data_IF_145486888867
#
_entry.id   IF_145486888867
#
_cell.length_a   1.000
_cell.length_b   1.000
_cell.length_c   1.000
_cell.angle_alpha   90.00
_cell.angle_beta   90.00
_cell.angle_gamma   90.00
#
_symmetry.space_group_name_H-M   'P 1'
#
loop_
_entity.id
_entity.type
_entity.pdbx_description
1 polymer ?
#
# COMPACT_ATOMS: atom_id res chain seq x y z
N UNK A 1 -15.54 43.28 0.37
CA UNK A 1 -16.91 41.94 0.25
C UNK A 1 -17.21 41.21 -0.66
N UNK A 2 -16.68 39.71 -0.38
CA UNK A 2 -17.24 39.14 -1.51
C UNK A 2 -18.16 38.15 -0.26
N UNK A 3 -19.38 38.41 -1.09
CA UNK A 3 -20.77 37.42 -0.01
C UNK A 3 -20.90 35.90 0.20
N UNK A 4 -20.99 35.44 1.32
CA UNK A 4 -21.60 34.47 1.57
C UNK A 4 -22.86 33.95 0.99
N UNK A 5 -22.73 32.76 0.82
CA UNK A 5 -24.46 32.34 -0.02
C UNK A 5 -24.49 30.75 0.49
N UNK A 6 -25.14 30.52 1.59
CA UNK A 6 -25.59 29.33 1.97
C UNK A 6 -26.48 28.39 0.97
N UNK A 7 -26.19 27.51 0.39
CA UNK A 7 -27.45 26.59 0.39
C UNK A 7 -27.12 24.82 -0.12
N UNK A 8 -27.43 23.36 0.30
CA UNK A 8 -28.81 22.90 0.45
C UNK A 8 -28.28 21.73 1.07
N UNK A 9 -29.17 21.47 1.70
CA UNK A 9 -29.62 19.82 2.19
C UNK A 9 -29.85 19.29 0.83
N UNK A 10 -29.36 18.00 0.94
CA UNK A 10 -30.01 16.59 0.43
C UNK A 10 -29.13 15.65 1.01
N UNK A 11 -29.91 14.79 1.21
CA UNK A 11 -31.31 13.85 1.03
C UNK A 11 -30.77 12.49 0.79
N UNK A 12 -31.37 11.47 1.92
CA UNK A 12 -31.17 10.11 1.57
C UNK A 12 -31.14 9.02 0.42
N UNK A 13 -29.83 8.01 1.06
CA UNK A 13 -29.61 7.08 0.24
C UNK A 13 -29.16 5.60 0.98
N UNK A 14 -30.23 5.33 1.28
CA UNK A 14 -30.13 3.89 2.05
C UNK A 14 -30.33 2.63 0.79
N UNK A 15 -29.31 1.76 0.79
CA UNK A 15 -29.49 0.43 -0.26
C UNK A 15 -28.14 -0.46 0.50
N UNK A 16 -28.15 -1.94 0.57
CA UNK A 16 -29.02 -2.85 0.45
C UNK A 16 -27.80 -3.84 0.96
N UNK A 17 -28.05 -4.71 1.74
CA UNK A 17 -27.05 -5.92 2.74
C UNK A 17 -27.35 -6.92 1.07
N UNK A 18 -26.21 -7.89 1.18
CA UNK A 18 -26.02 -9.11 0.26
C UNK A 18 -24.84 -9.83 0.67
N UNK A 19 -26.06 -11.14 1.98
CA UNK A 19 -25.32 -11.87 2.37
C UNK A 19 -25.05 -13.07 1.36
N UNK A 20 -23.50 -13.34 1.09
CA UNK A 20 -23.72 -15.12 0.70
C UNK A 20 -22.52 -15.32 1.41
N UNK A 21 -23.04 -16.90 1.62
CA UNK A 21 -22.57 -17.91 3.03
C UNK A 21 -21.75 -18.71 1.88
N UNK A 22 -20.83 -19.23 2.62
CA UNK A 22 -19.73 -20.14 1.66
C UNK A 22 -19.33 -21.36 3.07
N UNK A 23 -19.84 -21.76 3.28
CA UNK A 23 -19.11 -23.26 4.38
C UNK A 23 -19.06 -24.31 3.63
N UNK A 24 -17.92 -24.98 3.62
CA UNK A 24 -17.48 -26.28 3.79
C UNK A 24 -17.80 -27.36 2.75
N UNK A 25 -16.67 -28.42 2.74
CA UNK A 25 -15.73 -29.55 2.50
C UNK A 25 -14.73 -29.65 2.77
N UNK A 26 -14.50 -30.42 3.55
CA UNK A 26 -14.50 -31.86 4.04
C UNK A 26 -14.02 -32.62 3.21
N UNK A 27 -13.08 -33.31 3.58
CA UNK A 27 -11.95 -34.54 2.71
C UNK A 27 -11.29 -34.69 3.78
N UNK A 28 -11.50 -35.62 4.73
CA UNK A 28 -10.84 -36.67 5.33
C UNK A 28 -10.91 -38.35 4.40
N UNK A 29 -9.80 -39.03 5.13
CA UNK A 29 -9.57 -40.72 4.43
C UNK A 29 -8.93 -40.74 2.91
N UNK A 30 -7.60 -41.59 3.46
CA UNK A 30 -7.63 -43.19 3.97
C UNK A 30 -5.84 -43.17 4.07
N UNK A 31 -6.62 -44.44 4.69
CA UNK A 31 -5.31 -45.21 5.19
C UNK A 31 -4.53 -45.57 4.48
N UNK A 32 -3.55 -46.69 5.06
CA UNK A 32 -2.58 -48.19 4.59
C UNK A 32 -1.39 -47.58 3.93
N UNK A 33 -0.01 -48.11 4.15
CA UNK A 33 0.62 -49.27 3.79
C UNK A 33 1.83 -48.89 4.02
N UNK A 34 2.71 -50.08 5.22
CA UNK A 34 3.83 -50.09 6.11
C UNK A 34 4.66 -50.92 4.75
N UNK A 35 5.31 -50.71 4.17
CA UNK A 35 7.25 -51.59 3.83
C UNK A 35 7.80 -51.11 3.51
N UNK A 36 9.22 -51.10 4.54
CA UNK A 36 10.67 -50.75 4.13
C UNK A 36 10.96 -51.01 2.59
N UNK A 37 11.69 -50.94 1.80
CA UNK A 37 12.48 -51.73 0.88
C UNK A 37 13.74 -50.78 0.26
N UNK A 38 14.74 -51.32 0.87
CA UNK A 38 16.19 -50.45 0.33
C UNK A 38 16.24 -51.18 -0.64
N UNK A 39 16.87 -50.27 -1.97
CA UNK A 39 16.78 -50.72 -3.46
C UNK A 39 17.65 -49.22 -4.10
N UNK A 40 18.86 -49.99 -4.58
CA UNK A 40 19.81 -49.02 -5.30
C UNK A 40 19.41 -48.30 -6.72
N UNK A 41 19.90 -47.46 -7.14
CA UNK A 41 20.19 -46.83 -8.83
C UNK A 41 19.24 -46.82 -9.40
N UNK A 42 20.05 -45.02 -9.62
CA UNK A 42 19.90 -44.99 -11.18
C UNK A 42 18.44 -43.94 -11.38
N UNK A 43 17.78 -42.82 -11.20
CA UNK A 43 17.43 -42.34 -11.99
C UNK A 43 18.10 -41.11 -12.45
N UNK A 44 18.06 -40.75 -13.64
CA UNK A 44 16.98 -40.06 -14.36
C UNK A 44 17.31 -38.58 -14.58
N UNK A 45 17.48 -38.13 -15.75
CA UNK A 45 17.56 -36.91 -16.86
C UNK A 45 16.00 -36.04 -16.10
N UNK A 46 16.89 -35.45 -15.22
CA UNK A 46 15.79 -34.54 -14.65
C UNK A 46 15.64 -32.92 -15.36
N UNK A 47 15.97 -33.04 -16.56
CA UNK A 47 15.42 -31.46 -17.62
C UNK A 47 14.30 -30.43 -16.14
N UNK A 48 14.84 -30.14 -15.62
CA UNK A 48 14.07 -29.21 -14.83
C UNK A 48 13.97 -28.08 -15.34
N UNK A 49 12.77 -28.20 -16.08
CA UNK A 49 12.62 -26.87 -16.42
C UNK A 49 12.38 -25.80 -15.21
N UNK A 50 12.93 -24.73 -15.72
CA UNK A 50 12.77 -23.41 -14.57
C UNK A 50 11.66 -23.12 -14.62
N UNK A 51 11.20 -23.69 -13.50
CA UNK A 51 9.75 -23.10 -13.37
C UNK A 51 9.85 -21.85 -13.28
N UNK A 52 9.44 -20.95 -14.35
CA UNK A 52 9.28 -19.28 -14.51
C UNK A 52 8.91 -19.37 -13.34
N UNK A 53 10.00 -18.42 -12.39
CA UNK A 53 9.80 -17.65 -10.78
C UNK A 53 8.33 -16.95 -12.02
N UNK A 54 7.14 -16.96 -11.43
CA UNK A 54 5.98 -16.31 -11.61
C UNK A 54 6.21 -14.60 -11.07
N UNK A 55 7.09 -13.93 -11.38
CA UNK A 55 7.40 -12.62 -10.64
C UNK A 55 6.49 -12.07 -10.22
N UNK A 56 6.39 -11.99 -8.74
CA UNK A 56 5.59 -11.07 -8.00
C UNK A 56 5.14 -10.20 -8.54
N UNK A 57 3.54 -10.19 -8.95
CA UNK A 57 3.05 -8.88 -9.39
C UNK A 57 3.56 -7.40 -8.56
N UNK A 58 4.32 -6.66 -9.40
CA UNK A 58 4.71 -5.41 -8.74
C UNK A 58 3.87 -4.88 -7.80
N UNK A 59 4.18 -4.42 -6.60
CA UNK A 59 3.59 -3.72 -5.73
C UNK A 59 4.41 -2.45 -5.01
N UNK A 60 3.63 -1.90 -4.36
CA UNK A 60 3.81 -0.41 -3.84
C UNK A 60 3.41 -0.40 -2.56
N UNK A 61 4.56 -0.31 -1.60
CA UNK A 61 4.45 -0.35 -0.03
C UNK A 61 4.65 1.13 0.22
N UNK A 62 4.31 1.45 1.50
CA UNK A 62 4.61 2.98 2.18
C UNK A 62 5.03 2.44 3.46
N UNK A 63 5.83 2.96 4.05
CA UNK A 63 6.35 2.79 5.65
C UNK A 63 6.89 3.86 6.30
N UNK A 64 6.63 4.26 7.31
CA UNK A 64 7.04 4.63 8.64
C UNK A 64 8.31 4.43 9.27
N UNK A 65 9.70 4.79 9.34
CA UNK A 65 10.87 4.05 9.76
C UNK A 65 11.30 5.95 10.61
N UNK A 66 11.59 5.21 11.52
CA UNK A 66 12.28 6.06 12.84
C UNK A 66 12.87 5.34 13.71
N UNK A 67 13.17 6.25 14.80
CA UNK A 67 14.51 5.65 15.92
C UNK A 67 14.19 4.21 16.57
N UNK A 68 12.62 4.07 16.53
CA UNK A 68 11.85 3.03 17.60
C UNK A 68 10.80 2.04 16.73
N UNK A 69 10.52 2.85 15.78
CA UNK A 69 9.42 2.45 14.62
C UNK A 69 10.04 1.52 12.60
N UNK A 70 9.74 0.82 12.60
CA UNK A 70 9.42 0.50 10.86
C UNK A 70 8.16 -0.31 10.79
N UNK A 71 7.56 0.46 10.32
CA UNK A 71 6.13 -0.30 10.53
C UNK A 71 5.33 -0.05 8.75
N UNK A 72 5.37 -0.62 8.21
CA UNK A 72 3.96 -0.99 7.01
C UNK A 72 2.75 0.77 7.71
N UNK A 73 2.46 1.49 6.82
CA UNK A 73 1.22 2.23 6.42
C UNK A 73 0.14 1.78 5.69
N UNK A 74 0.94 1.40 4.54
CA UNK A 74 -0.27 1.64 3.77
C UNK A 74 0.45 0.69 2.19
N UNK A 75 -0.30 -0.47 1.87
CA UNK A 75 -0.09 -1.18 0.17
C UNK A 75 -1.18 -0.29 -0.63
N UNK A 76 -0.75 -0.34 -2.44
CA UNK A 76 -1.66 -0.27 -3.09
C UNK A 76 -2.80 -0.07 -2.99
N UNK A 77 -3.17 -1.67 -2.09
CA UNK A 77 -4.75 -1.71 -2.18
C UNK A 77 -5.00 -0.70 -1.25
N UNK A 78 -4.49 0.11 -0.40
CA UNK A 78 -4.94 1.53 0.41
C UNK A 78 -5.40 2.46 0.07
N UNK A 79 -5.18 2.60 -1.47
CA UNK A 79 -5.32 4.00 -2.70
C UNK A 79 -6.57 4.08 -3.11
N UNK A 80 -7.24 5.39 -3.19
CA UNK A 80 -8.49 5.20 -4.05
C UNK A 80 -8.42 6.51 -4.82
N UNK A 81 -7.53 6.96 -5.29
CA UNK A 81 -7.33 7.77 -6.65
C UNK A 81 -6.08 7.69 -6.67
N UNK A 82 -5.61 7.63 -7.71
CA UNK A 82 -3.94 7.93 -8.18
C UNK A 82 -4.19 9.05 -9.65
N UNK A 83 -3.29 10.05 -9.92
CA UNK A 83 -3.52 11.69 -10.31
C UNK A 83 -2.48 11.12 -11.23
N UNK A 84 -2.16 12.44 -12.35
CA UNK A 84 -1.22 11.89 -13.43
C UNK A 84 -0.25 12.46 -13.06
N UNK A 85 0.76 12.11 -13.77
CA UNK A 85 2.27 12.54 -13.60
C UNK A 85 2.85 13.80 -14.36
N UNK A 86 3.15 14.04 -13.24
CA UNK A 86 3.58 15.34 -13.31
C UNK A 86 4.89 15.99 -13.28
N UNK A 87 5.57 16.60 -13.67
CA UNK A 87 7.01 17.47 -14.03
C UNK A 87 6.79 18.20 -12.60
N UNK A 88 7.65 17.88 -11.54
CA UNK A 88 8.02 19.40 -10.29
C UNK A 88 8.70 20.53 -11.06
N UNK A 89 8.65 21.52 -10.66
CA UNK A 89 9.81 22.78 -10.22
C UNK A 89 10.83 22.41 -9.57
N UNK A 90 11.03 21.82 -8.85
CA UNK A 90 12.47 21.64 -8.01
C UNK A 90 12.72 20.44 -8.85
N UNK A 91 12.18 20.21 -9.86
CA UNK A 91 12.83 18.81 -10.57
C UNK A 91 12.37 17.20 -9.72
N UNK A 92 12.69 16.29 -10.91
CA UNK A 92 11.44 15.15 -10.78
C UNK A 92 10.28 15.11 -11.34
N UNK A 93 9.34 13.90 -10.96
CA UNK A 93 8.38 13.62 -11.10
C UNK A 93 7.65 13.78 -9.74
N UNK A 94 6.06 14.36 -9.47
CA UNK A 94 5.36 13.77 -8.84
C UNK A 94 3.80 13.26 -9.05
N UNK A 95 3.12 12.48 -8.59
CA UNK A 95 2.23 11.84 -8.84
C UNK A 95 1.56 12.14 -7.46
N UNK A 96 0.27 12.62 -7.70
CA UNK A 96 -0.84 12.81 -6.39
C UNK A 96 -1.43 11.74 -6.63
N UNK A 97 -2.00 11.10 -5.03
CA UNK A 97 -2.21 10.48 -4.32
C UNK A 97 -3.46 10.57 -3.43
N UNK A 98 -4.26 9.30 -3.40
CA UNK A 98 -5.55 9.78 -2.37
C UNK A 98 -5.69 8.92 -1.85
N UNK A 99 -5.70 8.61 -0.26
CA UNK A 99 -6.35 7.05 0.45
C UNK A 99 -7.58 7.19 0.38
N UNK A 100 -7.92 5.84 0.58
CA UNK A 100 -9.33 5.76 1.10
C UNK A 100 -9.20 6.19 2.40
N UNK A 101 -10.82 6.70 2.75
CA UNK A 101 -10.80 7.36 3.98
C UNK A 101 -10.49 6.28 5.49
N UNK A 102 -10.40 4.89 5.29
CA UNK A 102 -10.61 3.82 5.83
C UNK A 102 -8.70 3.90 6.20
N UNK A 103 -7.99 3.42 5.21
CA UNK A 103 -6.58 3.91 4.91
C UNK A 103 -5.51 5.23 5.90
N UNK A 104 -6.90 6.38 5.69
CA UNK A 104 -5.86 7.44 6.07
C UNK A 104 -6.11 7.91 7.68
N UNK A 105 -7.41 6.83 7.94
CA UNK A 105 -7.28 6.99 9.15
C UNK A 105 -5.98 6.27 10.38
N UNK A 106 -5.91 5.15 9.30
CA UNK A 106 -5.47 4.22 9.78
C UNK A 106 -3.14 4.42 9.96
N UNK A 107 -3.30 5.34 8.76
CA UNK A 107 -1.99 5.94 8.67
C UNK A 107 -1.93 6.78 9.59
N UNK A 108 -2.94 7.71 10.14
CA UNK A 108 -3.22 9.20 11.01
C UNK A 108 -2.58 8.18 12.70
N UNK A 109 -3.37 7.43 12.68
CA UNK A 109 -3.22 6.23 13.89
C UNK A 109 -2.06 5.83 14.21
N UNK A 110 -1.36 5.65 13.25
CA UNK A 110 0.27 4.93 13.21
C UNK A 110 1.23 6.25 13.57
N UNK A 111 0.59 7.19 13.03
CA UNK A 111 1.94 8.43 13.11
C UNK A 111 1.72 8.35 14.12
N UNK A 112 0.37 8.70 15.50
CA UNK A 112 0.17 9.03 16.52
C UNK A 112 0.66 8.12 17.28
N UNK A 113 0.74 7.12 17.16
CA UNK A 113 1.36 5.93 18.03
C UNK A 113 2.89 5.73 17.77
N UNK A 114 3.04 6.54 16.86
CA UNK A 114 4.97 6.54 17.03
C UNK A 114 5.39 7.94 17.28
N UNK A 115 4.49 8.66 17.83
CA UNK A 115 4.99 10.28 18.51
C UNK A 115 5.44 11.11 17.20
N UNK A 116 5.09 11.52 16.16
CA UNK A 116 5.23 12.11 15.09
C UNK A 116 4.96 13.23 14.85
N UNK A 117 4.00 13.51 15.64
CA UNK A 117 3.53 14.88 16.38
C UNK A 117 3.78 15.48 16.96
N UNK A 118 5.01 14.75 17.70
CA UNK A 118 5.98 15.31 18.98
C UNK A 118 7.24 16.32 18.44
N UNK A 119 7.65 14.88 17.64
CA UNK A 119 9.20 15.19 17.32
C UNK A 119 8.78 14.38 15.85
N UNK A 120 8.98 15.07 14.23
CA UNK A 120 8.78 14.41 13.20
C UNK A 120 10.24 14.73 12.73
N UNK A 121 11.23 15.09 12.76
CA UNK A 121 12.81 15.23 12.27
C UNK A 121 13.58 13.76 12.20
N UNK A 122 13.23 12.79 13.75
CA UNK A 122 13.82 11.32 13.19
C UNK A 122 12.71 10.65 12.50
N UNK A 123 11.74 10.84 11.48
CA UNK A 123 10.95 9.85 10.87
C UNK A 123 11.30 10.45 9.65
N UNK A 124 11.04 8.69 8.81
CA UNK A 124 11.09 9.21 7.74
C UNK A 124 10.04 8.54 7.02
N UNK A 125 9.49 8.57 5.93
CA UNK A 125 8.43 7.55 5.06
C UNK A 125 8.97 7.12 4.13
N UNK A 126 8.85 6.24 3.62
CA UNK A 126 9.99 5.10 2.63
C UNK A 126 8.92 4.40 1.75
N UNK A 127 8.91 5.18 0.10
CA UNK A 127 8.56 4.30 -0.82
C UNK A 127 8.80 3.01 -0.83
N UNK A 128 8.67 1.88 -1.47
CA UNK A 128 8.80 1.23 -2.20
C UNK A 128 8.29 0.67 -3.51
N UNK A 129 8.59 0.03 -4.35
CA UNK A 129 8.14 -0.25 -5.45
C UNK A 129 8.91 -1.57 -6.11
N UNK A 130 8.28 -3.04 -6.07
CA UNK A 130 8.68 -4.63 -6.29
C UNK A 130 9.55 -4.45 -5.22
N UNK A 131 9.36 -4.32 -3.62
CA UNK A 131 10.03 -4.69 -2.75
C UNK A 131 11.80 -3.70 -2.91
N UNK A 132 11.87 -2.97 -3.82
CA UNK A 132 13.08 -1.62 -3.66
C UNK A 132 12.68 -0.44 -3.33
N UNK A 133 13.41 -0.03 -2.70
CA UNK A 133 13.55 1.01 -2.09
C UNK A 133 13.44 2.33 -3.41
N UNK A 134 12.51 3.01 -3.73
CA UNK A 134 12.33 3.98 -4.70
C UNK A 134 12.96 5.75 -3.83
N UNK A 135 12.28 5.56 -3.19
CA UNK A 135 12.52 6.95 -2.26
C UNK A 135 12.21 6.95 -1.07
N UNK A 136 12.94 8.07 0.19
CA UNK A 136 12.42 8.15 0.95
C UNK A 136 12.53 9.88 1.65
N UNK A 137 11.15 10.28 2.28
CA UNK A 137 10.67 11.52 2.53
C UNK A 137 10.76 11.84 4.03
N UNK A 138 11.38 12.84 4.40
CA UNK A 138 11.33 13.12 5.79
C UNK A 138 10.24 13.76 6.45
N UNK A 139 9.56 13.78 7.03
CA UNK A 139 8.14 14.17 7.50
C UNK A 139 8.14 15.20 7.78
N UNK A 140 7.47 16.03 7.06
CA UNK A 140 7.33 17.57 7.13
C UNK A 140 6.66 18.31 8.74
N UNK A 141 7.10 18.96 9.07
CA UNK A 141 6.42 19.36 10.45
C UNK A 141 5.21 20.21 10.71
N UNK A 142 4.60 20.25 8.88
CA UNK A 142 3.14 20.85 8.60
C UNK A 142 2.60 19.19 8.76
N UNK A 143 3.02 18.05 7.91
CA UNK A 143 2.33 17.25 7.70
C UNK A 143 2.05 16.77 9.08
N UNK A 144 3.41 16.35 10.08
CA UNK A 144 2.57 15.79 11.49
C UNK A 144 2.00 16.52 12.20
N UNK A 145 1.29 17.72 12.16
CA UNK A 145 0.50 18.58 13.01
C UNK A 145 -0.72 18.72 12.08
N UNK A 146 -0.89 18.57 10.46
CA UNK A 146 -2.52 17.78 10.20
C UNK A 146 -2.84 16.89 10.50
N UNK A 147 -1.51 16.15 10.73
CA UNK A 147 -1.86 14.65 11.33
C UNK A 147 -2.75 14.56 12.87
N UNK A 148 -1.68 14.79 13.47
CA UNK A 148 -1.91 15.31 15.18
C UNK A 148 -3.14 15.98 15.54
N UNK A 149 -3.41 17.16 14.65
CA UNK A 149 -5.27 17.93 15.22
C UNK A 149 -6.28 17.27 13.71
N UNK A 150 -5.77 15.81 13.10
CA UNK A 150 -6.72 15.19 12.30
C UNK A 150 -7.24 16.09 11.23
N UNK A 151 -6.47 16.72 10.67
CA UNK A 151 -7.01 18.05 9.24
C UNK A 151 -6.51 17.71 8.35
N UNK A 152 -5.80 16.41 8.26
CA UNK A 152 -4.94 15.75 7.27
C UNK A 152 -6.14 14.42 6.61
N UNK A 153 -6.63 15.02 5.30
CA UNK A 153 -7.75 14.23 4.58
C UNK A 153 -6.91 13.40 3.73
N UNK A 154 -5.81 12.60 3.89
CA UNK A 154 -4.81 11.47 3.29
C UNK A 154 -5.09 11.78 1.59
N UNK A 155 -4.58 12.71 1.39
CA UNK A 155 -3.97 13.99 0.05
C UNK A 155 -2.71 13.93 0.14
N UNK A 156 -1.49 13.36 -1.21
CA UNK A 156 -0.08 13.56 -0.62
C UNK A 156 0.33 13.49 -2.19
N UNK A 157 1.72 13.97 -2.17
CA UNK A 157 2.30 13.64 -3.36
C UNK A 157 3.47 12.82 -3.35
N UNK A 158 3.29 11.43 -4.01
CA UNK A 158 4.59 10.83 -4.25
C UNK A 158 5.50 11.53 -5.39
N UNK A 159 7.06 12.05 -4.42
CA UNK A 159 8.40 12.56 -5.29
C UNK A 159 8.65 11.08 -5.86
N UNK A 160 9.23 11.27 -6.87
CA UNK A 160 10.37 10.32 -7.40
C UNK A 160 11.27 11.10 -8.74
N UNK A 161 12.48 10.43 -9.16
CA UNK A 161 13.41 11.37 -9.66
C UNK A 161 13.35 10.97 -11.11
N UNK A 162 12.29 10.03 -11.48
CA UNK A 162 12.34 9.05 -13.02
C UNK A 162 10.76 9.19 -13.17
N UNK A 163 10.98 9.90 -14.72
CA UNK A 163 8.99 9.50 -15.28
C UNK A 163 8.69 8.36 -15.36
N UNK A 164 9.87 7.39 -15.98
CA UNK A 164 9.36 6.14 -16.16
C UNK A 164 8.43 5.12 -14.77
N UNK A 165 9.78 5.01 -13.85
CA UNK A 165 9.05 4.28 -12.26
C UNK A 165 7.99 5.50 -11.96
N UNK A 166 7.57 6.63 -11.99
CA UNK A 166 6.26 7.51 -11.90
C UNK A 166 5.28 6.95 -12.66
N UNK A 167 5.11 6.85 -14.11
CA UNK A 167 4.28 5.60 -14.72
C UNK A 167 4.27 4.62 -13.95
N UNK A 168 5.19 3.86 -14.28
CA UNK A 168 4.81 2.55 -13.72
C UNK A 168 4.56 2.21 -12.30
N UNK A 169 4.65 3.25 -11.85
CA UNK A 169 3.97 3.26 -9.93
C UNK A 169 2.35 3.93 -10.43
N UNK A 170 2.17 4.42 -10.46
CA UNK A 170 0.72 5.19 -11.20
C UNK A 170 0.20 4.10 -12.11
N UNK A 171 0.40 2.98 -12.64
CA UNK A 171 -0.47 1.92 -13.32
C UNK A 171 -0.38 0.87 -12.85
N UNK A 172 0.18 0.84 -11.92
CA UNK A 172 0.32 -0.24 -10.46
C UNK A 172 -0.74 0.03 -9.25
N UNK A 173 -0.53 1.26 -9.02
CA UNK A 173 -1.87 2.19 -8.43
C UNK A 173 -3.27 1.77 -8.75
N UNK A 174 -3.44 2.03 -10.24
CA UNK A 174 -4.46 2.23 -10.92
C UNK A 174 -5.09 0.87 -11.36
N UNK A 175 -4.03 -0.32 -11.58
CA UNK A 175 -4.79 -1.77 -11.53
C UNK A 175 -4.69 -2.43 -10.51
N UNK A 176 -4.62 -1.99 -8.86
CA UNK A 176 -5.48 -2.56 -7.83
C UNK A 176 -6.41 -1.87 -7.80
#
# INVERSE_FOLDING_TARGET
MPPSRRATLGLFGTTATALLAGCSAAGLETDDDATAQSGSRTETDEGGTPTADAADPASVEMRLVGPETDRTLFTGAGVSRVGEVQKQRSGGYGLPVVLADATAAEVSEAFRAAGVGEDPDPFEVVLRYDGETVNRFGVSARLAADIAEGEWEGEFILMVEDRETAAEIRQTLADD
#
